data_IF_631461618935
#
_entry.id   IF_631461618935
#
_cell.length_a   1.000
_cell.length_b   1.000
_cell.length_c   1.000
_cell.angle_alpha   90.00
_cell.angle_beta   90.00
_cell.angle_gamma   90.00
#
_symmetry.space_group_name_H-M   'P 1'
#
loop_
_entity.id
_entity.type
_entity.pdbx_description
1 polymer ?
#
# COMPACT_ATOMS: atom_id res chain seq x y z
N UNK A 1 -16.32 -13.70 31.05
CA UNK A 1 -15.87 -13.96 29.64
C UNK A 1 -14.42 -13.34 29.81
N UNK A 2 -13.19 -14.38 30.20
CA UNK A 2 -11.49 -13.83 30.12
C UNK A 2 -11.13 -13.07 29.09
N UNK A 3 -10.77 -12.09 29.65
CA UNK A 3 -9.57 -11.41 28.91
C UNK A 3 -8.85 -12.11 28.13
N UNK A 4 -8.38 -12.03 27.10
CA UNK A 4 -7.56 -12.25 26.26
C UNK A 4 -5.71 -11.31 27.09
N UNK A 5 -4.90 -12.14 26.81
CA UNK A 5 -3.50 -11.08 27.26
C UNK A 5 -3.21 -10.28 26.50
N UNK A 6 -2.62 -9.47 27.14
CA UNK A 6 -1.33 -8.76 25.87
C UNK A 6 -0.52 -9.44 25.10
N UNK A 7 -0.43 -9.96 23.87
CA UNK A 7 0.01 -10.32 22.83
C UNK A 7 0.87 -9.70 21.74
N UNK A 8 0.76 -8.52 21.57
CA UNK A 8 1.14 -7.86 20.08
C UNK A 8 2.84 -7.62 20.25
N UNK A 9 3.07 -7.59 21.43
CA UNK A 9 4.60 -7.04 21.11
C UNK A 9 5.52 -8.40 21.10
N UNK A 10 4.79 -9.49 21.85
CA UNK A 10 5.51 -11.05 21.15
C UNK A 10 5.10 -11.49 19.83
N UNK A 11 3.65 -11.27 19.32
CA UNK A 11 3.55 -11.03 17.85
C UNK A 11 5.03 -10.03 16.96
N UNK A 12 4.87 -9.10 17.34
CA UNK A 12 5.84 -8.40 16.05
C UNK A 12 7.42 -8.67 16.42
N UNK A 13 7.87 -9.35 17.53
CA UNK A 13 8.81 -9.40 17.84
C UNK A 13 9.63 -10.83 17.12
N UNK A 14 8.32 -11.83 17.18
CA UNK A 14 8.66 -13.13 16.41
C UNK A 14 8.46 -12.97 15.18
N UNK A 15 7.88 -12.18 14.39
CA UNK A 15 7.60 -11.70 12.84
C UNK A 15 8.63 -11.64 12.35
N UNK A 16 9.12 -10.44 13.09
CA UNK A 16 10.81 -9.81 12.91
C UNK A 16 12.30 -10.52 13.00
N UNK A 17 11.90 -11.49 14.15
CA UNK A 17 12.54 -12.48 13.81
C UNK A 17 12.83 -13.87 13.12
N UNK A 18 11.44 -14.17 13.05
CA UNK A 18 11.51 -15.46 11.83
C UNK A 18 11.12 -15.07 10.92
N UNK A 19 10.71 -13.84 10.29
CA UNK A 19 10.42 -13.72 9.07
C UNK A 19 11.63 -13.07 8.42
N UNK A 20 12.43 -13.61 8.06
CA UNK A 20 13.82 -12.75 7.20
C UNK A 20 13.85 -11.83 6.29
N UNK A 21 13.75 -10.57 6.54
CA UNK A 21 13.97 -9.88 6.07
C UNK A 21 12.72 -9.03 5.73
N UNK A 22 12.13 -9.58 6.48
CA UNK A 22 10.84 -8.88 6.60
C UNK A 22 10.72 -7.61 8.14
N UNK A 23 10.10 -5.96 7.71
CA UNK A 23 10.26 -5.64 8.41
C UNK A 23 8.37 -5.22 8.99
N UNK A 24 8.28 -5.51 9.65
CA UNK A 24 7.04 -4.55 10.18
C UNK A 24 6.06 -3.34 9.95
N UNK A 25 5.30 -3.20 10.00
CA UNK A 25 4.88 -1.85 8.72
C UNK A 25 3.42 -1.13 9.39
N UNK A 26 3.08 -0.79 10.89
CA UNK A 26 2.08 -0.64 11.24
C UNK A 26 1.71 0.29 11.05
N UNK A 27 0.65 1.24 10.78
CA UNK A 27 -0.23 2.40 10.82
C UNK A 27 0.43 3.42 12.02
N UNK A 28 0.42 4.59 11.56
CA UNK A 28 0.20 5.37 12.95
C UNK A 28 -0.72 5.50 14.38
N UNK A 29 -0.72 5.54 15.26
CA UNK A 29 -1.63 5.24 16.37
C UNK A 29 -2.75 5.25 16.32
N UNK A 30 -2.96 6.48 15.61
CA UNK A 30 -4.41 7.43 15.26
C UNK A 30 -5.20 6.16 14.46
N UNK A 31 -4.38 5.34 13.45
CA UNK A 31 -5.07 4.52 12.19
C UNK A 31 -4.96 2.97 12.34
N UNK A 32 -4.77 2.57 14.51
CA UNK A 32 -4.31 1.61 14.42
C UNK A 32 -5.76 0.46 13.90
N UNK A 33 -6.87 1.03 13.89
CA UNK A 33 -7.50 0.53 13.52
C UNK A 33 -7.69 0.09 11.85
N UNK A 34 -6.71 0.08 11.24
CA UNK A 34 -6.69 0.27 9.86
C UNK A 34 -5.87 -1.50 9.35
N UNK A 35 -5.64 -2.06 11.03
CA UNK A 35 -5.13 -3.49 11.29
C UNK A 35 -6.46 -4.43 12.16
N UNK A 36 -7.29 -4.52 11.50
CA UNK A 36 -8.57 -5.30 11.75
C UNK A 36 -8.84 -6.13 10.60
N UNK A 37 -9.25 -7.30 10.42
CA UNK A 37 -9.83 -7.82 9.73
C UNK A 37 -11.27 -8.97 9.85
N UNK A 38 -11.91 -8.98 9.00
CA UNK A 38 -13.79 -9.59 10.07
C UNK A 38 -13.41 -10.98 9.27
N UNK A 39 -13.84 -11.09 10.56
CA UNK A 39 -14.26 -13.06 10.34
C UNK A 39 -15.37 -13.27 9.95
N UNK A 40 -15.81 -14.80 9.90
CA UNK A 40 -16.67 -15.45 8.85
C UNK A 40 -17.90 -14.77 9.80
N UNK A 41 -17.98 -14.94 11.09
CA UNK A 41 -19.10 -14.22 11.79
C UNK A 41 -19.35 -12.70 12.35
N UNK A 42 -18.73 -12.21 11.37
CA UNK A 42 -19.15 -10.84 11.60
C UNK A 42 -17.91 -9.97 12.50
N UNK A 43 -17.63 -10.91 13.52
CA UNK A 43 -16.88 -10.11 14.31
C UNK A 43 -15.05 -9.54 13.44
N UNK A 44 -14.53 -8.91 14.05
CA UNK A 44 -13.40 -8.21 13.72
C UNK A 44 -12.21 -8.48 14.56
N UNK A 45 -10.88 -9.48 14.37
CA UNK A 45 -9.68 -9.61 14.81
C UNK A 45 -8.70 -8.76 14.23
N UNK A 46 -7.58 -8.02 15.18
CA UNK A 46 -6.42 -7.49 14.73
C UNK A 46 -5.39 -8.46 13.77
N UNK A 47 -4.68 -7.82 12.76
CA UNK A 47 -3.72 -8.38 12.14
C UNK A 47 -2.62 -7.69 11.89
N UNK A 48 -1.08 -8.11 12.06
CA UNK A 48 -0.20 -7.47 12.19
C UNK A 48 0.97 -7.51 11.16
N UNK A 49 1.00 -6.43 9.99
CA UNK A 49 1.56 -6.59 8.89
C UNK A 49 3.22 -6.49 8.73
N UNK A 50 3.77 -7.38 7.79
CA UNK A 50 5.21 -7.20 7.83
C UNK A 50 5.40 -7.11 6.06
N UNK A 51 6.72 -6.21 5.75
CA UNK A 51 6.95 -6.02 4.37
C UNK A 51 8.16 -6.60 3.91
N UNK A 52 8.21 -6.90 2.85
CA UNK A 52 9.86 -7.23 2.45
C UNK A 52 10.28 -6.77 1.48
N UNK A 53 11.18 -5.56 0.46
CA UNK A 53 11.82 -5.02 -0.20
C UNK A 53 12.12 -6.01 -0.77
N UNK A 54 11.48 -6.81 -2.36
CA UNK A 54 12.24 -7.21 -3.51
C UNK A 54 13.19 -6.67 -4.46
N UNK A 55 14.30 -7.47 -4.88
CA UNK A 55 15.17 -6.73 -6.02
C UNK A 55 14.90 -6.20 -7.23
N UNK A 56 13.40 -5.91 -7.01
CA UNK A 56 12.93 -5.50 -8.63
C UNK A 56 11.91 -4.36 -8.10
N UNK A 57 12.12 -3.87 -6.69
CA UNK A 57 11.74 -2.74 -6.22
C UNK A 57 10.07 -2.92 -5.67
N UNK A 58 9.76 -3.86 -5.81
CA UNK A 58 8.27 -4.14 -5.11
C UNK A 58 8.57 -4.78 -3.35
N UNK A 59 7.52 -4.73 -3.15
CA UNK A 59 7.71 -5.94 -1.56
C UNK A 59 6.59 -6.41 -1.58
N UNK A 60 6.97 -7.29 -0.94
CA UNK A 60 6.76 -9.09 -0.44
C UNK A 60 5.90 -8.99 1.07
N UNK A 61 4.42 -9.04 1.52
CA UNK A 61 3.55 -8.59 2.00
C UNK A 61 3.18 -10.09 2.85
N UNK A 62 3.30 -10.13 4.05
CA UNK A 62 2.49 -11.27 4.86
C UNK A 62 1.88 -10.49 5.68
N UNK A 63 0.83 -11.38 7.01
CA UNK A 63 0.40 -10.73 8.07
C UNK A 63 0.01 -11.92 9.32
N UNK A 64 0.11 -11.64 10.46
CA UNK A 64 -0.22 -12.74 11.40
C UNK A 64 -1.76 -12.24 11.71
N UNK A 65 -2.56 -13.12 11.60
CA UNK A 65 -4.10 -12.74 11.91
C UNK A 65 -4.31 -13.01 12.90
N UNK A 66 -4.57 -12.94 14.49
CA UNK A 66 -5.25 -13.35 15.70
C UNK A 66 -6.42 -12.96 16.18
N UNK A 67 -6.90 -13.82 16.43
CA UNK A 67 -8.59 -14.30 16.94
C UNK A 67 -7.99 -14.52 18.51
N UNK A 68 -9.53 -14.27 18.97
CA UNK A 68 -9.91 -14.58 20.05
C UNK A 68 -11.42 -15.35 20.55
N UNK A 69 -11.60 -16.35 20.31
CA UNK A 69 -12.62 -17.69 20.44
C UNK A 69 -12.28 -18.29 21.66
N UNK A 70 -13.70 -19.01 22.54
CA UNK A 70 -13.58 -19.88 22.87
C UNK A 70 -12.66 -20.31 23.83
N UNK A 71 -12.15 -18.61 24.47
CA UNK A 71 -10.99 -18.44 25.65
C UNK A 71 -9.88 -19.19 24.64
N UNK A 72 -9.29 -18.94 23.62
CA UNK A 72 -7.73 -19.41 23.34
C UNK A 72 -8.02 -18.19 22.15
N UNK A 73 -6.51 -18.06 21.81
CA UNK A 73 -5.80 -17.33 20.96
C UNK A 73 -5.48 -17.73 19.85
N UNK A 74 -5.82 -17.36 18.51
CA UNK A 74 -6.07 -18.37 16.98
C UNK A 74 -4.87 -17.41 16.53
N UNK A 75 -3.79 -18.21 15.88
CA UNK A 75 -3.06 -17.46 15.25
C UNK A 75 -2.97 -17.66 13.54
N UNK A 76 -3.24 -16.96 12.78
CA UNK A 76 -2.79 -17.43 11.16
C UNK A 76 -2.09 -16.38 10.62
N UNK A 77 -0.97 -17.11 9.66
CA UNK A 77 -0.49 -16.30 8.41
C UNK A 77 -1.23 -16.72 7.29
N UNK A 78 -1.48 -14.85 6.83
CA UNK A 78 -2.41 -14.52 5.99
C UNK A 78 -1.80 -13.55 5.05
N UNK A 79 -2.30 -13.14 4.09
CA UNK A 79 -2.47 -12.37 3.28
C UNK A 79 -0.92 -12.50 2.46
N UNK A 80 -0.06 -13.31 1.89
CA UNK A 80 1.24 -13.84 1.53
C UNK A 80 0.65 -12.74 -0.06
N UNK A 81 1.23 -11.65 -0.46
CA UNK A 81 1.45 -11.13 -1.47
C UNK A 81 2.32 -10.41 -2.12
N UNK A 82 2.30 -10.16 -3.51
CA UNK A 82 3.33 -8.55 -3.70
C UNK A 82 2.65 -6.96 -4.15
N UNK A 83 3.54 -6.23 -3.94
CA UNK A 83 2.62 -5.00 -4.43
C UNK A 83 3.95 -3.95 -4.72
N UNK A 84 3.70 -3.14 -5.31
CA UNK A 84 4.91 -1.55 -5.44
C UNK A 84 4.48 -1.02 -4.13
N UNK A 85 3.64 -1.12 -3.62
CA UNK A 85 3.63 -0.51 -2.43
C UNK A 85 4.06 -1.44 -0.79
N UNK A 86 4.90 -0.02 -0.39
CA UNK A 86 5.39 -0.87 0.99
C UNK A 86 4.12 -0.70 2.38
N UNK A 87 3.45 0.41 2.26
CA UNK A 87 2.52 0.73 2.86
C UNK A 87 0.75 1.09 2.64
N UNK A 88 0.59 -0.30 2.38
CA UNK A 88 -0.90 -0.13 1.00
C UNK A 88 -2.18 -0.09 1.85
N UNK A 89 -1.80 -0.13 3.34
CA UNK A 89 -3.23 0.61 4.02
C UNK A 89 -3.09 2.53 4.18
N UNK A 90 -1.63 2.91 3.85
CA UNK A 90 -1.63 4.26 4.14
C UNK A 90 -2.39 4.89 2.68
N UNK A 91 -1.90 3.96 1.23
CA UNK A 91 -2.47 5.04 0.05
C UNK A 91 -4.16 4.60 0.45
N UNK A 92 -4.59 3.57 1.08
CA UNK A 92 -6.31 3.57 1.05
C UNK A 92 -6.92 5.10 2.19
N UNK A 93 -6.22 5.60 2.82
CA UNK A 93 -6.26 6.47 4.17
C UNK A 93 -5.84 8.00 3.20
N UNK A 94 -5.38 7.90 2.44
CA UNK A 94 -4.74 9.55 1.49
C UNK A 94 -6.55 9.55 1.09
N UNK A 95 -7.30 8.87 0.96
CA UNK A 95 -8.76 9.00 0.29
C UNK A 95 -9.63 10.19 0.52
N UNK A 96 -9.21 10.43 2.05
CA UNK A 96 -10.27 10.92 2.66
C UNK A 96 -10.88 12.65 2.04
N UNK A 97 -10.11 12.73 0.68
CA UNK A 97 -10.29 14.17 0.15
C UNK A 97 -10.47 13.94 -1.27
N UNK A 98 -9.43 13.10 -2.43
CA UNK A 98 -9.70 13.33 -3.61
C UNK A 98 -8.63 11.76 -4.39
N UNK A 99 -8.55 10.76 -4.04
CA UNK A 99 -7.99 9.59 -5.00
C UNK A 99 -8.64 8.59 -4.59
N UNK A 100 -9.94 8.24 -4.99
CA UNK A 100 -10.35 6.70 -5.15
C UNK A 100 -9.49 6.03 -6.16
N UNK A 101 -8.36 5.72 -6.03
CA UNK A 101 -7.99 4.24 -6.92
C UNK A 101 -8.16 3.14 -6.21
N UNK A 102 -9.11 2.77 -6.81
CA UNK A 102 -10.14 0.68 -6.31
C UNK A 102 -8.92 0.10 -7.23
N UNK A 103 -7.65 0.49 -7.65
CA UNK A 103 -7.00 -0.35 -8.37
C UNK A 103 -5.88 -0.68 -7.45
N UNK A 104 -5.66 -0.15 -6.40
CA UNK A 104 -4.67 -0.54 -5.20
C UNK A 104 -5.55 -1.16 -3.65
N UNK A 105 -6.92 -1.18 -3.74
CA UNK A 105 -7.47 -1.95 -3.09
C UNK A 105 -7.44 -3.30 -3.54
N UNK A 106 -6.76 -4.02 -4.49
CA UNK A 106 -6.37 -5.39 -5.11
C UNK A 106 -5.68 -6.02 -4.35
N UNK A 107 -5.41 -6.13 -3.03
CA UNK A 107 -5.90 -7.25 -1.87
C UNK A 107 -7.00 -8.22 -2.51
N UNK A 108 -8.10 -7.52 -2.86
CA UNK A 108 -9.28 -8.00 -3.50
C UNK A 108 -9.36 -9.59 -4.83
N UNK A 109 -7.74 -8.85 -5.61
CA UNK A 109 -8.03 -9.30 -6.93
C UNK A 109 -6.89 -10.53 -7.10
N UNK A 110 -5.80 -10.45 -5.73
CA UNK A 110 -5.23 -11.98 -6.41
C UNK A 110 -5.95 -13.24 -6.61
N UNK A 111 -5.64 -13.90 -7.38
CA UNK A 111 -6.22 -15.19 -7.90
C UNK A 111 -6.07 -15.83 -6.31
N UNK A 112 -7.46 -16.51 -5.54
CA UNK A 112 -7.56 -17.85 -4.81
C UNK A 112 -6.18 -18.96 -5.04
N UNK A 113 -5.86 -18.96 -6.52
CA UNK A 113 -4.79 -20.05 -6.57
C UNK A 113 -3.62 -19.65 -6.47
N UNK A 114 -3.30 -18.59 -6.19
CA UNK A 114 -1.66 -17.66 -5.39
C UNK A 114 -1.88 -18.01 -4.17
N UNK A 115 -3.05 -17.88 -3.50
CA UNK A 115 -3.28 -17.11 -1.92
C UNK A 115 -2.74 -18.64 -1.33
N UNK A 116 -1.65 -18.01 -0.28
CA UNK A 116 -0.70 -18.79 0.60
C UNK A 116 -1.22 -18.41 1.87
N UNK A 117 -2.29 -19.54 2.71
CA UNK A 117 -2.91 -18.92 3.95
C UNK A 117 -2.44 -20.35 4.90
N UNK A 118 -1.67 -20.38 6.01
CA UNK A 118 -1.79 -21.24 7.15
C UNK A 118 -3.47 -21.74 7.33
N UNK A 119 -3.08 -22.72 8.26
CA UNK A 119 -4.48 -23.15 8.67
C UNK A 119 -4.39 -22.07 10.07
N UNK A 120 -5.19 -22.31 10.91
CA UNK A 120 -5.86 -21.74 12.35
C UNK A 120 -4.59 -22.57 13.55
N UNK A 121 -3.87 -21.69 14.64
CA UNK A 121 -2.90 -22.75 15.53
C UNK A 121 -3.66 -21.83 16.47
N UNK A 122 -3.99 -22.46 17.22
CA UNK A 122 -5.41 -22.56 18.38
C UNK A 122 -3.85 -22.63 19.18
N UNK A 123 -3.95 -21.38 20.29
CA UNK A 123 -3.40 -21.75 22.17
C UNK A 123 -4.22 -21.25 23.13
N UNK A 124 -3.74 -21.54 23.64
CA UNK A 124 -4.31 -21.31 25.04
C UNK A 124 -4.35 -19.60 25.57
N UNK A 125 -4.95 -18.87 26.70
CA UNK A 125 -4.75 -17.84 26.94
C UNK A 125 -4.00 -17.38 27.56
N UNK A 126 -2.51 -17.56 28.00
CA UNK A 126 -1.40 -17.36 28.30
C UNK A 126 -0.21 -17.42 27.37
N UNK A 127 1.31 -17.02 28.28
CA UNK A 127 2.08 -16.82 27.51
C UNK A 127 2.94 -17.68 27.31
N UNK A 128 2.87 -18.86 27.49
CA UNK A 128 3.37 -19.99 27.47
C UNK A 128 3.23 -20.90 26.14
N UNK A 129 1.95 -20.88 25.97
CA UNK A 129 0.95 -21.38 25.48
C UNK A 129 0.88 -20.70 23.85
N UNK A 130 0.94 -19.13 23.86
CA UNK A 130 1.48 -18.19 23.18
C UNK A 130 2.40 -18.45 22.27
N UNK A 131 3.52 -18.84 23.15
CA UNK A 131 4.66 -18.86 22.48
C UNK A 131 4.88 -20.30 21.85
N UNK A 132 4.10 -21.72 22.40
CA UNK A 132 4.12 -22.27 21.63
C UNK A 132 3.40 -22.35 20.39
N UNK A 133 2.21 -21.96 20.27
CA UNK A 133 1.54 -21.70 18.81
C UNK A 133 2.34 -20.64 17.67
N UNK A 134 2.89 -19.93 18.42
CA UNK A 134 3.97 -19.02 17.30
C UNK A 134 5.31 -19.66 16.71
N UNK A 135 5.73 -21.16 17.93
CA UNK A 135 6.33 -21.86 17.16
C UNK A 135 5.75 -22.58 16.10
N UNK A 136 5.10 -22.81 16.27
CA UNK A 136 4.49 -23.71 15.27
C UNK A 136 3.57 -22.86 13.97
N UNK A 137 3.36 -21.49 14.20
CA UNK A 137 3.13 -20.77 13.06
C UNK A 137 4.60 -20.71 12.12
N UNK A 138 5.48 -20.32 13.10
CA UNK A 138 7.24 -20.51 12.37
C UNK A 138 6.98 -21.93 12.03
N UNK A 139 7.56 -22.81 12.37
CA UNK A 139 7.67 -24.42 11.83
C UNK A 139 6.86 -24.48 10.29
N UNK A 140 5.69 -23.94 10.30
CA UNK A 140 4.39 -24.12 9.17
C UNK A 140 5.43 -23.11 8.28
N UNK A 141 5.50 -22.23 8.48
CA UNK A 141 6.01 -20.96 7.56
C UNK A 141 7.65 -21.54 6.47
N UNK A 142 8.36 -22.11 7.63
CA UNK A 142 9.36 -22.30 7.38
C UNK A 142 9.61 -23.95 6.14
N UNK A 143 8.22 -24.96 6.82
CA UNK A 143 7.65 -25.55 5.75
C UNK A 143 7.25 -25.33 4.41
N UNK A 144 6.57 -24.19 4.62
CA UNK A 144 5.56 -23.79 3.20
C UNK A 144 6.39 -22.22 2.60
N UNK A 145 7.52 -22.01 2.82
CA UNK A 145 8.32 -21.01 2.41
C UNK A 145 8.65 -21.25 1.05
N UNK A 146 8.81 -22.69 -0.03
CA UNK A 146 9.15 -22.75 -1.49
C UNK A 146 7.87 -22.59 -1.63
N UNK A 147 6.58 -22.80 -1.26
CA UNK A 147 4.92 -22.58 -1.73
C UNK A 147 4.55 -20.76 -1.53
N UNK A 148 5.48 -20.32 -0.42
CA UNK A 148 5.00 -18.96 -0.28
C UNK A 148 6.21 -18.21 -1.46
N UNK A 149 7.31 -18.49 -1.35
CA UNK A 149 7.93 -18.22 -2.50
C UNK A 149 7.48 -18.19 -3.99
N UNK A 150 6.90 -19.14 -4.57
CA UNK A 150 6.28 -19.61 -5.68
C UNK A 150 5.26 -18.43 -6.02
N UNK A 151 4.65 -18.66 -4.90
CA UNK A 151 3.21 -17.57 -4.84
C UNK A 151 3.61 -16.31 -5.47
N UNK A 152 4.73 -15.46 -4.35
CA UNK A 152 5.20 -14.51 -4.59
C UNK A 152 5.80 -14.27 -6.07
N UNK A 153 6.39 -15.05 -6.93
CA UNK A 153 7.22 -15.07 -7.91
C UNK A 153 5.93 -14.80 -8.98
N UNK A 154 4.87 -15.79 -8.85
CA UNK A 154 4.00 -15.54 -9.95
C UNK A 154 2.98 -14.41 -9.76
N UNK A 155 2.75 -13.69 -8.38
CA UNK A 155 1.92 -12.35 -8.73
C UNK A 155 2.88 -11.21 -9.06
N UNK A 156 4.02 -11.20 -8.71
CA UNK A 156 5.58 -10.60 -9.39
C UNK A 156 4.71 -10.51 -10.83
N UNK A 157 5.03 -11.88 -11.82
CA UNK A 157 4.93 -12.02 -13.08
C UNK A 157 3.47 -11.27 -13.56
N UNK A 158 2.53 -11.49 -12.53
CA UNK A 158 0.95 -10.61 -13.01
C UNK A 158 1.11 -9.74 -12.78
N UNK A 159 1.88 -8.74 -11.90
CA UNK A 159 1.56 -7.69 -11.12
C UNK A 159 2.65 -6.93 -12.04
N UNK A 160 3.66 -7.01 -12.52
CA UNK A 160 4.50 -6.40 -13.99
C UNK A 160 3.91 -6.23 -14.79
N UNK A 161 2.77 -6.89 -15.53
CA UNK A 161 2.11 -7.22 -16.58
C UNK A 161 0.65 -6.08 -16.34
N UNK A 162 0.28 -6.61 -15.45
CA UNK A 162 -0.69 -5.43 -15.23
C UNK A 162 -0.63 -3.79 -14.39
N UNK A 163 0.56 -3.66 -14.19
CA UNK A 163 0.50 -2.52 -13.34
C UNK A 163 2.51 -1.75 -13.43
N UNK A 164 2.13 -1.67 -14.97
CA UNK A 164 3.54 -1.60 -15.67
C UNK A 164 4.09 -0.08 -15.55
N UNK A 165 2.60 0.82 -15.42
CA UNK A 165 2.95 2.35 -14.83
C UNK A 165 3.72 2.55 -13.40
N UNK A 166 3.34 1.24 -12.44
CA UNK A 166 3.44 1.27 -11.40
C UNK A 166 5.43 0.92 -11.12
N UNK A 167 5.41 -0.07 -11.69
CA UNK A 167 6.80 -0.93 -12.01
C UNK A 167 7.59 0.60 -12.75
N UNK A 168 7.37 1.05 -13.79
CA UNK A 168 8.24 2.04 -14.47
C UNK A 168 8.52 3.27 -13.40
N UNK A 169 7.56 3.53 -12.86
CA UNK A 169 7.44 4.71 -11.61
C UNK A 169 7.80 4.35 -10.17
N UNK A 170 7.83 3.16 -9.75
CA UNK A 170 8.77 2.71 -8.83
C UNK A 170 10.15 2.69 -8.68
N UNK A 171 10.46 2.22 -10.53
CA UNK A 171 12.07 2.37 -10.50
C UNK A 171 13.04 3.42 -10.41
N UNK A 172 11.70 5.00 -11.35
CA UNK A 172 12.39 5.89 -11.38
C UNK A 172 12.30 6.70 -9.98
N UNK A 173 11.43 6.59 -9.22
CA UNK A 173 11.42 6.98 -7.71
C UNK A 173 12.79 6.79 -7.30
N UNK A 174 13.05 5.37 -6.78
CA UNK A 174 14.51 4.77 -6.71
C UNK A 174 15.49 5.17 -6.84
N UNK A 175 15.43 5.97 -7.99
CA UNK A 175 17.03 6.53 -8.82
C UNK A 175 16.93 7.90 -8.45
N UNK A 176 15.86 8.81 -8.43
CA UNK A 176 16.10 9.98 -8.65
C UNK A 176 15.07 10.90 -7.05
N UNK A 177 14.32 10.24 -6.03
CA UNK A 177 14.30 10.48 -4.65
C UNK A 177 15.25 10.98 -4.09
N UNK A 178 16.41 10.51 -4.04
CA UNK A 178 17.76 11.06 -3.55
C UNK A 178 17.95 12.69 -3.68
N UNK A 179 17.36 13.13 -4.83
CA UNK A 179 17.92 13.71 -5.55
C UNK A 179 17.20 15.30 -4.59
N UNK A 180 15.98 14.85 -4.42
CA UNK A 180 15.13 15.94 -3.69
C UNK A 180 15.22 16.39 -2.26
N UNK A 181 15.44 17.64 -1.71
CA UNK A 181 15.59 17.85 -0.34
C UNK A 181 13.74 17.90 -0.03
N UNK A 182 13.95 17.85 1.31
CA UNK A 182 13.06 18.37 2.38
C UNK A 182 12.21 18.82 2.02
N UNK A 183 12.54 20.23 1.92
CA UNK A 183 11.73 21.43 1.23
C UNK A 183 10.91 21.30 0.27
N UNK A 184 11.54 20.68 -0.68
CA UNK A 184 10.91 20.25 -2.25
C UNK A 184 10.00 18.95 -1.80
N UNK A 185 9.91 18.23 -1.40
CA UNK A 185 9.12 17.10 -0.92
C UNK A 185 7.91 17.79 -0.04
N UNK A 186 7.94 18.75 0.87
CA UNK A 186 6.78 19.33 1.56
C UNK A 186 6.18 20.31 0.53
N UNK A 187 7.15 21.00 -0.41
CA UNK A 187 6.43 21.73 -1.52
C UNK A 187 5.13 21.27 -2.63
N UNK A 188 5.40 20.11 -2.97
CA UNK A 188 4.90 18.60 -3.24
C UNK A 188 3.68 18.58 -2.88
N UNK A 189 3.41 18.10 -1.57
CA UNK A 189 2.16 18.26 -1.04
C UNK A 189 1.83 19.37 -0.27
N UNK A 190 2.01 20.39 -0.14
CA UNK A 190 1.38 21.79 -0.37
C UNK A 190 1.09 21.89 -1.61
N UNK A 191 1.42 21.78 -2.48
CA UNK A 191 0.96 21.98 -3.72
C UNK A 191 0.03 21.37 -4.35
N UNK A 192 -0.34 20.21 -3.68
CA UNK A 192 -1.13 19.03 -3.64
C UNK A 192 -2.59 19.29 -3.29
N UNK A 193 -2.41 19.28 -2.09
CA UNK A 193 -3.84 19.62 -1.28
C UNK A 193 -4.32 21.13 -2.13
N UNK A 194 -3.33 22.06 -2.36
CA UNK A 194 -3.66 23.39 -3.11
C UNK A 194 -4.85 23.00 -4.01
N UNK A 195 -3.94 22.03 -4.94
CA UNK A 195 -4.81 21.95 -6.23
C UNK A 195 -5.81 20.97 -5.88
N UNK A 196 -5.73 20.00 -5.40
CA UNK A 196 -6.87 19.04 -4.80
C UNK A 196 -8.60 19.75 -3.86
N UNK A 197 -8.30 21.45 -3.54
CA UNK A 197 -8.92 22.22 -2.56
C UNK A 197 -9.45 23.23 -4.30
N UNK A 198 -8.82 23.52 -5.13
CA UNK A 198 -8.71 24.00 -6.36
C UNK A 198 -9.52 23.04 -7.43
N UNK A 199 -9.43 21.84 -7.37
CA UNK A 199 -10.14 21.00 -8.34
C UNK A 199 -11.92 20.51 -8.17
N UNK A 200 -11.87 21.32 -6.84
CA UNK A 200 -13.28 20.61 -6.40
C UNK A 200 -14.76 21.69 -6.26
N UNK A 201 -13.41 23.01 -6.93
CA UNK A 201 -14.10 24.15 -7.09
C UNK A 201 -14.49 24.53 -8.73
N UNK A 202 -13.61 23.26 -9.73
CA UNK A 202 -13.56 23.65 -10.69
C UNK A 202 -14.59 23.15 -11.49
N UNK A 203 -14.87 23.24 -12.98
CA UNK A 203 -15.98 23.13 -13.80
C UNK A 203 -15.11 21.49 -14.07
N UNK A 204 -14.56 21.24 -14.39
CA UNK A 204 -13.63 19.89 -15.20
C UNK A 204 -14.06 18.47 -13.53
N UNK A 205 -14.25 18.77 -12.83
CA UNK A 205 -14.96 17.28 -11.90
C UNK A 205 -16.46 17.43 -12.17
N UNK A 206 -16.86 18.71 -12.36
CA UNK A 206 -18.55 18.01 -12.94
C UNK A 206 -19.06 18.34 -14.40
N UNK A 207 -17.77 18.00 -15.16
CA UNK A 207 -17.47 17.51 -16.90
C UNK A 207 -18.19 16.34 -16.65
N UNK A 208 -19.51 16.16 -17.63
CA UNK A 208 -20.02 15.22 -17.82
C UNK A 208 -19.94 14.99 -19.51
N UNK A 209 -19.70 13.78 -20.11
CA UNK A 209 -19.91 13.39 -21.37
C UNK A 209 -21.35 13.22 -21.89
N UNK A 210 -22.05 12.86 -22.95
CA UNK A 210 -23.30 12.79 -23.49
C UNK A 210 -24.14 11.61 -23.06
N UNK A 211 -23.74 10.62 -21.93
CA UNK A 211 -24.07 9.83 -21.71
C UNK A 211 -24.12 9.70 -20.13
N UNK A 212 -23.49 11.33 -19.09
CA UNK A 212 -23.55 11.76 -18.22
C UNK A 212 -22.78 11.02 -16.85
N UNK A 213 -22.08 10.23 -17.65
CA UNK A 213 -20.55 9.69 -17.19
C UNK A 213 -19.41 10.77 -17.12
N UNK A 214 -18.53 10.35 -16.40
CA UNK A 214 -17.29 11.71 -16.11
C UNK A 214 -16.74 11.75 -17.53
N UNK A 215 -16.46 13.09 -17.81
CA UNK A 215 -15.89 12.93 -19.20
C UNK A 215 -14.54 12.29 -18.78
N UNK A 216 -13.75 12.26 -20.49
CA UNK A 216 -12.51 11.79 -20.59
C UNK A 216 -11.42 13.00 -19.97
N UNK A 217 -10.63 12.35 -19.35
CA UNK A 217 -9.48 13.48 -18.99
C UNK A 217 -9.73 14.80 -17.99
N UNK A 218 -10.97 14.31 -17.17
CA UNK A 218 -11.50 15.61 -16.23
C UNK A 218 -11.42 15.09 -14.78
N UNK A 219 -10.48 13.81 -14.27
CA UNK A 219 -10.43 13.84 -12.96
C UNK A 219 -8.83 14.32 -12.65
N UNK A 220 -8.60 14.52 -10.92
CA UNK A 220 -7.84 15.13 -10.78
C UNK A 220 -6.67 14.83 -10.65
N UNK A 221 -5.91 13.90 -11.29
CA UNK A 221 -4.56 13.86 -12.44
C UNK A 221 -4.40 14.43 -13.06
N UNK A 222 -5.74 14.66 -14.19
CA UNK A 222 -5.37 15.13 -15.60
C UNK A 222 -5.15 16.70 -14.77
N UNK A 223 -6.13 17.44 -14.16
CA UNK A 223 -6.18 18.99 -13.43
C UNK A 223 -4.69 19.07 -12.98
N UNK A 224 -4.19 18.56 -12.69
CA UNK A 224 -2.51 18.20 -11.88
C UNK A 224 -1.41 18.30 -12.77
N UNK A 225 -1.97 18.34 -14.33
CA UNK A 225 -0.80 18.31 -15.06
C UNK A 225 0.13 19.61 -15.50
N UNK A 226 1.23 19.98 -15.11
CA UNK A 226 1.73 21.21 -15.30
C UNK A 226 1.68 22.10 -14.30
N UNK A 227 0.76 21.71 -13.06
CA UNK A 227 1.14 22.42 -11.93
C UNK A 227 1.54 22.09 -10.64
N UNK A 228 2.66 20.89 -10.67
CA UNK A 228 3.45 21.07 -9.70
C UNK A 228 4.49 21.70 -9.70
N UNK A 229 6.07 21.34 -8.71
CA UNK A 229 6.81 22.17 -8.79
C UNK A 229 7.55 21.61 -9.86
N UNK A 230 8.70 22.80 -10.41
CA UNK A 230 9.08 22.40 -11.97
C UNK A 230 9.84 21.25 -12.22
N UNK A 231 10.83 20.10 -10.49
CA UNK A 231 11.53 19.45 -11.29
C UNK A 231 10.07 18.31 -11.10
N UNK A 232 9.48 18.56 -10.46
CA UNK A 232 8.55 16.76 -10.57
C UNK A 232 7.24 17.53 -11.86
N UNK A 233 7.40 18.31 -12.50
CA UNK A 233 6.31 18.31 -13.37
C UNK A 233 7.95 17.79 -14.40
N UNK A 234 8.93 18.37 -14.90
CA UNK A 234 9.64 17.41 -15.52
C UNK A 234 9.51 15.44 -15.53
N UNK A 235 9.80 15.70 -13.85
CA UNK A 235 9.35 14.45 -13.81
C UNK A 235 8.08 13.14 -14.60
N UNK A 236 7.15 14.06 -14.26
CA UNK A 236 5.92 13.64 -15.01
C UNK A 236 6.51 13.68 -16.40
N UNK A 237 6.62 14.37 -16.96
CA UNK A 237 6.45 14.55 -18.58
C UNK A 237 7.70 13.16 -19.32
N UNK A 238 8.97 13.27 -18.43
CA UNK A 238 9.60 11.63 -18.59
C UNK A 238 8.94 10.61 -18.35
N UNK A 239 8.11 10.22 -17.36
CA UNK A 239 7.30 9.27 -16.97
C UNK A 239 6.55 8.96 -17.57
N UNK A 240 5.85 10.06 -18.62
CA UNK A 240 4.54 10.07 -19.63
C UNK A 240 5.34 9.28 -20.41
N UNK A 241 6.67 9.80 -21.10
CA UNK A 241 7.20 9.38 -22.32
C UNK A 241 7.76 8.04 -22.12
N UNK A 242 8.02 7.74 -21.28
CA UNK A 242 8.12 6.29 -21.03
C UNK A 242 7.82 5.33 -20.66
N UNK A 243 5.91 5.68 -20.52
CA UNK A 243 4.72 4.86 -20.41
C UNK A 243 4.33 4.65 -21.71
N UNK A 244 4.49 5.58 -22.84
CA UNK A 244 4.32 5.40 -24.22
C UNK A 244 5.37 4.62 -25.20
N UNK A 245 6.39 4.28 -24.80
CA UNK A 245 7.65 3.86 -25.24
C UNK A 245 7.54 2.32 -24.98
N UNK A 246 6.90 2.50 -23.56
CA UNK A 246 6.78 0.74 -22.77
C UNK A 246 5.26 0.63 -23.41
N UNK A 247 4.73 1.07 -24.03
CA UNK A 247 3.52 0.86 -24.57
C UNK A 247 2.35 0.37 -23.14
N UNK A 248 2.84 1.12 -21.94
CA UNK A 248 1.92 0.02 -20.51
C UNK A 248 0.42 0.52 -20.60
N UNK A 249 -0.47 1.07 -21.72
CA UNK A 249 -1.60 0.67 -21.76
C UNK A 249 -1.71 1.03 -24.14
N UNK A 250 -2.57 -0.07 -24.26
CA UNK A 250 -2.10 0.13 -25.82
C UNK A 250 -3.16 1.05 -26.27
N UNK A 251 -2.83 1.70 -27.47
CA UNK A 251 -3.16 3.28 -28.18
C UNK A 251 -3.67 4.12 -27.18
N UNK A 252 -2.84 4.43 -25.90
CA UNK A 252 -3.11 5.79 -25.19
C UNK A 252 -2.15 6.89 -26.08
N UNK A 253 -2.70 7.78 -25.99
CA UNK A 253 -1.69 9.21 -26.11
C UNK A 253 -1.28 9.84 -25.19
N UNK A 254 -0.33 10.57 -25.36
CA UNK A 254 0.51 11.54 -24.22
C UNK A 254 -0.63 11.95 -23.18
N UNK A 255 -1.34 12.50 -23.32
CA UNK A 255 -2.77 13.01 -22.05
C UNK A 255 -2.93 12.06 -21.67
N UNK A 256 -3.67 10.74 -22.12
CA UNK A 256 -4.00 9.51 -20.73
C UNK A 256 -2.64 9.40 -20.54
N UNK A 257 -1.22 9.24 -20.78
CA UNK A 257 0.13 8.90 -20.28
C UNK A 257 0.17 9.42 -19.04
N UNK A 258 -0.01 10.93 -19.44
CA UNK A 258 0.60 12.22 -18.16
C UNK A 258 -0.51 11.62 -17.28
N UNK A 259 -1.64 11.52 -17.22
CA UNK A 259 -2.83 11.22 -16.23
C UNK A 259 -2.36 9.78 -15.25
N UNK A 260 -1.57 8.80 -16.06
CA UNK A 260 -1.07 7.61 -15.34
C UNK A 260 0.00 8.06 -14.52
N UNK A 261 1.07 9.11 -15.40
CA UNK A 261 2.26 9.21 -14.75
C UNK A 261 1.78 10.17 -13.43
N UNK A 262 1.41 10.98 -13.40
CA UNK A 262 0.72 11.98 -12.47
C UNK A 262 0.29 11.12 -11.07
N UNK A 263 -0.71 10.33 -11.48
CA UNK A 263 -1.57 9.41 -10.85
C UNK A 263 -0.35 8.79 -9.78
N UNK A 264 0.00 7.58 -11.04
CA UNK A 264 0.93 6.86 -10.05
C UNK A 264 2.37 7.44 -9.49
N UNK A 265 2.94 8.23 -9.93
CA UNK A 265 3.73 9.37 -9.05
C UNK A 265 3.39 9.98 -7.50
N UNK A 266 1.85 10.23 -7.57
CA UNK A 266 1.53 10.45 -6.66
C UNK A 266 1.77 9.47 -5.27
N UNK A 267 0.94 8.40 -5.59
CA UNK A 267 1.21 7.13 -4.74
C UNK A 267 2.14 6.93 -4.40
N UNK A 268 3.22 6.16 -5.62
CA UNK A 268 4.52 5.71 -4.38
C UNK A 268 5.21 6.63 -4.11
N UNK A 269 5.68 8.08 -4.96
CA UNK A 269 6.28 8.94 -3.88
C UNK A 269 5.39 9.69 -2.35
N UNK A 270 4.30 9.20 -1.96
CA UNK A 270 3.50 9.18 -1.12
C UNK A 270 4.29 7.98 0.07
N UNK A 271 4.04 6.91 -0.35
CA UNK A 271 4.39 5.26 -0.13
C UNK A 271 6.09 5.78 0.39
N UNK A 272 6.74 6.33 -0.49
CA UNK A 272 8.64 6.32 -0.28
C UNK A 272 8.25 7.41 1.08
N UNK A 273 8.05 8.28 0.97
CA UNK A 273 8.23 9.28 1.81
C UNK A 273 7.80 8.75 3.42
N UNK A 274 6.60 7.88 4.01
CA UNK A 274 5.78 7.31 5.44
C UNK A 274 6.95 6.91 6.04
N UNK A 275 7.63 6.22 5.47
CA UNK A 275 9.09 6.03 6.57
C UNK A 275 9.88 7.27 7.32
N UNK A 276 10.44 8.11 6.44
CA UNK A 276 11.01 9.72 6.52
C UNK A 276 10.22 10.23 7.49
N UNK A 277 8.77 10.50 6.80
CA UNK A 277 7.77 12.04 7.24
C UNK A 277 6.23 10.96 7.68
N UNK A 278 6.38 9.99 8.68
CA UNK A 278 5.42 9.62 8.96
C UNK A 278 3.91 10.37 9.57
N UNK A 279 4.61 11.91 9.92
CA UNK A 279 3.52 13.29 10.41
C UNK A 279 3.14 13.46 8.95
N UNK A 280 3.29 13.20 7.47
CA UNK A 280 2.51 13.27 6.55
C UNK A 280 0.73 13.45 6.45
N UNK A 281 0.73 11.96 7.12
CA UNK A 281 0.00 11.35 7.10
C UNK A 281 -1.37 12.46 8.07
N UNK A 282 -0.69 12.78 8.91
CA UNK A 282 -1.42 13.36 10.77
C UNK A 282 -2.38 14.47 10.38
N UNK A 283 -1.82 15.94 9.64
CA UNK A 283 -1.83 17.05 10.07
C UNK A 283 -2.33 18.11 8.40
N UNK A 284 -3.22 18.58 8.31
CA UNK A 284 -3.18 19.86 7.83
C UNK A 284 -2.72 21.45 8.82
N UNK A 285 -2.51 20.77 10.21
CA UNK A 285 -1.81 22.04 10.74
C UNK A 285 -0.46 22.51 10.91
N UNK A 286 0.44 21.44 10.12
CA UNK A 286 1.96 21.73 10.12
C UNK A 286 2.07 22.58 8.69
N UNK A 287 1.24 22.61 8.02
CA UNK A 287 1.10 23.56 6.83
C UNK A 287 0.70 24.66 7.20
N UNK A 288 0.58 25.19 8.16
CA UNK A 288 -0.08 26.62 8.55
C UNK A 288 0.98 27.39 9.35
N UNK A 289 2.19 26.79 9.73
CA UNK A 289 3.12 27.64 10.82
C UNK A 289 4.31 27.58 9.95
N UNK A 290 4.35 27.45 8.72
CA UNK A 290 5.71 28.02 7.47
C UNK A 290 5.25 28.78 6.23
#
# INVERSE_FOLDING_TARGET
MKRCIICKKEIIEFGEKYFAGFQSIFPPKEFDKACYFVLRDGSSGPYYPFAQRNEMGSFRHLRIERGFWNEQIHLRLNNVYVSYLKYDWSAAMCTYKVSNYSGYGRLSSISEKYTVCSPWFDTGNDKDSLQNGLAELGAWYVEHLPEINLSYEKQQAWLDKDYRDAKITRAYLDEHLPELTEPEIFELYRTVDRLAGEYEKSDMKNRKNSLGYSAALSDFNDFCYGKFPPKINHWVDELSEMMLLKKVVKGIDIDYARSFAIKTLLYLFHDSQEANYPAILKHKEVWKYQ
#
